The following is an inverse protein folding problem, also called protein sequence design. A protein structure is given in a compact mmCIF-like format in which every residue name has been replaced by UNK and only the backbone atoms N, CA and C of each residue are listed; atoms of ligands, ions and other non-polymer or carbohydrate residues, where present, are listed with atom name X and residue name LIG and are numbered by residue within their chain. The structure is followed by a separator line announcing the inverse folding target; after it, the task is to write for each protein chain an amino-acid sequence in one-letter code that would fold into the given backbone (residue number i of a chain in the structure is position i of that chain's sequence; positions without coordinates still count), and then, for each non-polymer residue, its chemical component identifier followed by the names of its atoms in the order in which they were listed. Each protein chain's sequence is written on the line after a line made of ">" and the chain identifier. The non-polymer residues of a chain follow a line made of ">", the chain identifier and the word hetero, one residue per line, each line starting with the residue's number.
data_IF_989970543591
#
_entry.id   IF_989970543591
#
_cell.length_a   1.000
_cell.length_b   1.000
_cell.length_c   1.000
_cell.angle_alpha   90.00
_cell.angle_beta   90.00
_cell.angle_gamma   90.00
#
_symmetry.space_group_name_H-M   'P 1'
#
loop_
_entity.id
_entity.type
_entity.pdbx_description
1 polymer ?
#
# COMPACT_ATOMS: atom_id res chain seq x y z
N UNK A 1 23.95 -5.83 -3.91
CA UNK A 1 22.88 -5.51 -5.31
C UNK A 1 22.30 -4.38 -5.48
N UNK A 2 22.77 -3.83 -6.94
CA UNK A 2 21.91 -3.14 -7.25
C UNK A 2 20.78 -2.73 -7.97
N UNK A 3 19.80 -2.53 -7.91
CA UNK A 3 18.50 -2.39 -8.38
C UNK A 3 18.30 -1.32 -9.33
N UNK A 4 18.06 -1.18 -10.35
CA UNK A 4 18.10 0.43 -11.21
C UNK A 4 16.62 -0.39 -11.99
N UNK A 5 15.81 0.54 -11.64
CA UNK A 5 13.99 0.63 -12.51
C UNK A 5 14.83 1.60 -13.53
N UNK A 6 13.93 0.99 -14.63
CA UNK A 6 14.53 1.65 -16.09
C UNK A 6 13.21 2.83 -16.38
N UNK A 7 12.61 2.64 -15.25
CA UNK A 7 11.67 4.21 -15.54
C UNK A 7 10.88 4.60 -14.24
N UNK A 8 10.57 5.28 -13.63
CA UNK A 8 10.39 5.55 -12.10
C UNK A 8 9.00 4.44 -11.57
N UNK A 9 8.45 4.32 -12.84
CA UNK A 9 6.71 3.19 -12.42
C UNK A 9 7.57 1.48 -12.50
N UNK A 10 8.47 1.01 -12.38
CA UNK A 10 8.79 0.11 -12.73
C UNK A 10 8.54 -1.07 -11.70
N UNK A 11 8.70 -0.42 -10.42
CA UNK A 11 8.54 -1.11 -9.41
C UNK A 11 7.14 -0.73 -8.76
N UNK A 12 6.12 -0.59 -9.31
CA UNK A 12 4.43 -0.24 -8.74
C UNK A 12 3.92 -1.27 -7.95
N UNK A 13 4.32 -2.17 -8.74
CA UNK A 13 3.48 -3.95 -8.61
C UNK A 13 4.45 -4.24 -7.44
N UNK A 14 5.49 -4.29 -7.55
CA UNK A 14 5.94 -4.53 -6.04
C UNK A 14 5.92 -3.81 -5.11
N UNK A 15 5.94 -2.35 -5.19
CA UNK A 15 5.40 -1.68 -3.93
C UNK A 15 4.18 -2.28 -3.59
N UNK A 16 2.80 -2.24 -4.44
CA UNK A 16 1.82 -2.88 -4.47
C UNK A 16 1.22 -3.69 -3.49
N UNK A 17 2.33 -4.92 -3.69
CA UNK A 17 2.31 -6.10 -3.02
C UNK A 17 2.86 -6.14 -1.51
N UNK A 18 3.81 -5.31 -1.50
CA UNK A 18 4.39 -5.17 0.05
C UNK A 18 3.40 -4.67 0.78
N UNK A 19 2.32 -2.92 0.24
CA UNK A 19 1.67 -2.68 1.11
C UNK A 19 0.42 -3.44 1.32
N UNK A 20 0.25 -4.19 0.59
CA UNK A 20 -0.41 -4.99 0.82
C UNK A 20 -0.38 -6.67 1.98
N UNK A 21 0.57 -6.77 2.04
CA UNK A 21 1.63 -7.74 3.33
C UNK A 21 1.42 -6.61 4.36
N UNK A 22 1.78 -5.57 4.28
CA UNK A 22 1.86 -4.38 5.46
C UNK A 22 0.62 -3.96 6.17
N UNK A 23 -0.53 -4.37 5.11
CA UNK A 23 -2.06 -4.18 5.61
C UNK A 23 -2.14 -5.58 6.40
N UNK A 24 -1.79 -6.78 6.01
CA UNK A 24 -2.17 -7.82 6.82
C UNK A 24 -1.68 -7.77 7.96
N UNK A 25 -0.53 -7.40 7.87
CA UNK A 25 0.45 -7.54 9.30
C UNK A 25 -0.39 -6.31 10.50
N UNK A 26 -0.55 -5.27 9.90
CA UNK A 26 -1.14 -4.55 10.95
C UNK A 26 -2.62 -4.86 11.45
N UNK A 27 -3.25 -5.43 10.28
CA UNK A 27 -5.00 -6.08 10.98
C UNK A 27 -4.58 -7.48 11.54
N UNK A 28 -3.34 -8.09 11.81
CA UNK A 28 -2.98 -9.09 12.92
C UNK A 28 -2.98 -8.82 14.19
N UNK A 29 -1.87 -7.45 13.73
CA UNK A 29 -1.28 -6.62 15.22
C UNK A 29 -2.61 -5.74 15.86
N UNK A 30 -3.62 -5.91 15.39
CA UNK A 30 -4.81 -5.22 15.97
C UNK A 30 -5.59 -6.50 16.47
N UNK A 31 -5.76 -7.60 15.88
CA UNK A 31 -6.26 -8.30 16.85
C UNK A 31 -5.62 -8.74 17.77
N UNK A 32 -4.24 -8.67 17.77
CA UNK A 32 -3.52 -9.37 19.44
C UNK A 32 -3.45 -8.55 20.06
N UNK A 33 -3.20 -7.11 19.60
CA UNK A 33 -3.72 -5.83 20.86
C UNK A 33 -5.47 -6.00 21.20
N UNK A 34 -6.46 -6.09 20.60
CA UNK A 34 -7.25 -6.59 21.07
C UNK A 34 -7.46 -7.24 21.86
N UNK A 35 -6.76 -8.49 21.56
CA UNK A 35 -6.89 -9.73 23.23
C UNK A 35 -5.92 -9.16 24.21
N UNK A 36 -5.24 -8.51 24.16
CA UNK A 36 -4.93 -8.02 25.17
C UNK A 36 -5.74 -6.80 25.76
N UNK A 37 -5.88 -6.15 25.33
CA UNK A 37 -7.13 -5.47 25.97
C UNK A 37 -7.84 -5.97 26.38
N UNK A 38 -8.74 -6.83 25.99
CA UNK A 38 -9.36 -7.82 26.45
C UNK A 38 -8.89 -8.08 28.05
N UNK A 39 -7.71 -9.07 28.01
CA UNK A 39 -7.28 -9.28 29.20
C UNK A 39 -6.76 -8.35 30.29
N UNK A 40 -6.13 -7.44 29.86
CA UNK A 40 -5.92 -6.11 30.69
C UNK A 40 -7.54 -5.78 31.19
N UNK A 41 -8.36 -5.54 30.74
CA UNK A 41 -9.62 -5.43 31.24
C UNK A 41 -10.26 -6.24 32.03
N UNK A 42 -10.08 -7.58 31.80
CA UNK A 42 -10.40 -8.41 32.58
C UNK A 42 -9.74 -8.80 34.17
N UNK A 43 -8.46 -8.23 34.11
CA UNK A 43 -7.27 -8.30 35.44
C UNK A 43 -7.05 -6.84 36.19
N UNK A 44 -8.23 -5.27 35.59
CA UNK A 44 -8.28 -4.40 35.98
C UNK A 44 -7.21 -3.79 35.95
N UNK A 45 -6.32 -3.61 34.76
CA UNK A 45 -5.21 -3.32 34.51
C UNK A 45 -5.13 -1.88 33.71
N UNK A 46 -5.90 -0.66 34.37
CA UNK A 46 -6.13 0.26 33.31
C UNK A 46 -5.34 1.16 33.18
N UNK A 47 -4.26 1.45 33.32
CA UNK A 47 -2.86 2.06 32.84
C UNK A 47 -2.65 0.94 31.81
N UNK A 48 -2.80 -0.21 31.66
CA UNK A 48 -2.13 -1.22 30.47
C UNK A 48 -3.24 -0.82 29.12
N UNK A 49 -4.45 -1.05 30.10
CA UNK A 49 -5.33 -0.98 28.77
C UNK A 49 -5.78 0.57 28.35
N UNK A 50 -5.26 1.23 28.98
CA UNK A 50 -4.74 2.62 28.09
C UNK A 50 -4.00 3.01 27.16
N UNK A 51 -2.94 2.47 27.29
CA UNK A 51 -1.72 2.41 26.57
C UNK A 51 -2.08 1.58 25.39
N UNK A 52 -2.66 0.36 25.81
CA UNK A 52 -3.49 -0.65 24.33
C UNK A 52 -4.36 0.34 24.04
N UNK A 53 -5.08 0.73 24.18
CA UNK A 53 -6.03 1.34 23.59
C UNK A 53 -5.72 2.46 22.76
N UNK A 54 -4.21 3.36 23.18
CA UNK A 54 -3.80 4.33 22.31
C UNK A 54 -2.93 3.70 21.46
N UNK A 55 -2.18 2.37 21.60
CA UNK A 55 -1.72 1.42 20.12
C UNK A 55 -2.47 1.36 19.00
N UNK A 56 -4.13 0.81 19.80
CA UNK A 56 -5.10 0.51 18.97
C UNK A 56 -5.64 1.74 18.21
N UNK A 57 -5.79 2.71 18.38
CA UNK A 57 -6.17 3.83 17.58
C UNK A 57 -5.38 4.16 17.07
N UNK A 58 -3.46 4.56 17.11
CA UNK A 58 -2.41 4.05 15.86
C UNK A 58 -2.18 3.23 15.05
N UNK A 59 -2.92 2.30 15.32
CA UNK A 59 -2.54 0.98 14.38
C UNK A 59 -4.27 1.03 13.26
N UNK A 60 -4.88 2.00 13.63
CA UNK A 60 -5.80 1.89 13.10
C UNK A 60 -5.97 3.45 12.05
N UNK A 61 -4.98 4.04 12.68
CA UNK A 61 -4.70 5.20 11.78
C UNK A 61 -3.57 4.57 10.74
N UNK A 62 -3.04 3.70 10.84
CA UNK A 62 -1.89 3.30 9.96
C UNK A 62 -2.33 2.52 8.99
N UNK A 63 -3.43 1.60 9.22
CA UNK A 63 -4.21 0.86 8.14
C UNK A 63 -4.81 1.99 7.52
N UNK A 64 -5.62 2.71 7.50
CA UNK A 64 -5.88 3.92 7.03
C UNK A 64 -4.89 4.30 6.33
N UNK A 65 -4.18 4.97 6.72
CA UNK A 65 -2.89 5.65 6.09
C UNK A 65 -1.85 4.16 4.67
N UNK A 66 -2.15 3.28 4.84
CA UNK A 66 -1.95 2.23 4.20
C UNK A 66 -3.08 1.52 3.25
N UNK A 67 -4.16 1.38 3.27
CA UNK A 67 -5.21 1.40 2.59
C UNK A 67 -5.51 2.76 1.29
N UNK A 68 -5.33 4.02 1.80
CA UNK A 68 -5.28 5.05 0.93
C UNK A 68 -3.91 4.99 0.22
N UNK A 69 -2.47 4.59 0.69
CA UNK A 69 -1.40 4.36 -0.46
C UNK A 69 -1.87 3.14 -1.30
N UNK A 70 -2.47 1.98 -1.03
CA UNK A 70 -2.81 0.43 -2.04
C UNK A 70 -3.37 1.76 -3.03
N UNK A 71 -4.52 2.43 -2.87
CA UNK A 71 -4.93 2.86 -3.49
C UNK A 71 -4.64 4.08 -4.68
N UNK A 72 -3.36 4.87 -4.09
CA UNK A 72 -2.83 6.01 -5.40
C UNK A 72 -1.81 4.38 -5.54
N UNK A 73 -1.44 3.78 -5.40
CA UNK A 73 -0.16 2.57 -6.00
C UNK A 73 -1.07 2.08 -7.21
N UNK A 74 -2.30 1.74 -7.07
CA UNK A 74 -3.69 1.31 -7.96
C UNK A 74 -3.70 2.36 -9.39
N UNK A 75 -3.49 3.68 -8.88
CA UNK A 75 -3.82 5.16 -9.84
C UNK A 75 -2.90 4.89 -10.63
N UNK A 76 -1.60 4.78 -9.74
CA UNK A 76 0.05 5.19 -10.65
C UNK A 76 -0.51 3.79 -11.75
N UNK A 77 -0.43 2.40 -11.08
CA UNK A 77 -0.41 1.62 -11.93
C UNK A 77 -1.42 1.69 -13.56
N UNK A 78 -2.71 2.29 -13.30
CA UNK A 78 -3.19 2.88 -14.20
C UNK A 78 -2.88 3.74 -15.13
N UNK A 79 -2.28 4.61 -14.94
CA UNK A 79 -1.62 5.85 -15.55
C UNK A 79 -0.46 5.12 -16.40
N UNK A 80 0.64 4.50 -15.43
CA UNK A 80 1.50 3.71 -16.18
C UNK A 80 1.06 2.72 -17.26
N UNK A 81 0.25 2.51 -17.33
CA UNK A 81 -0.39 1.93 -18.48
C UNK A 81 -0.82 2.60 -19.77
N UNK A 82 -1.67 3.04 -19.56
CA UNK A 82 -2.13 4.44 -20.44
C UNK A 82 -0.95 5.28 -20.96
N UNK A 83 0.02 5.47 -20.46
CA UNK A 83 1.00 6.15 -20.81
C UNK A 83 2.04 4.96 -21.76
N UNK A 84 1.91 3.97 -21.30
CA UNK A 84 2.32 2.58 -22.66
C UNK A 84 1.50 2.57 -23.60
N UNK A 85 0.52 2.96 -23.32
CA UNK A 85 -0.63 3.00 -24.63
C UNK A 85 -0.65 3.91 -25.26
N UNK A 86 -0.03 5.46 -25.18
CA UNK A 86 -0.37 6.57 -25.86
C UNK A 86 1.03 6.45 -26.67
N UNK A 87 2.27 5.41 -25.62
CA UNK A 87 3.68 5.85 -26.66
C UNK A 87 3.14 4.58 -28.03
N UNK A 88 2.50 3.67 -27.71
CA UNK A 88 2.23 2.77 -28.43
C UNK A 88 1.40 3.24 -30.06
N UNK A 89 0.21 4.08 -29.59
CA UNK A 89 -0.71 5.06 -30.89
C UNK A 89 0.88 6.05 -31.57
N UNK A 90 1.68 6.32 -30.50
CA UNK A 90 2.22 8.04 -31.15
C UNK A 90 3.01 6.98 -32.21
N UNK A 91 3.71 5.90 -31.63
CA UNK A 91 4.50 5.07 -32.34
C UNK A 91 4.29 4.49 -33.81
N UNK A 92 3.07 3.70 -33.60
CA UNK A 92 2.34 3.50 -35.46
C UNK A 92 1.95 4.42 -35.90
N UNK A 93 1.35 5.80 -35.33
CA UNK A 93 1.39 6.89 -36.09
C UNK A 93 2.29 7.81 -36.73
N UNK A 94 3.56 7.75 -36.16
CA UNK A 94 4.74 7.86 -37.06
C UNK A 94 5.46 6.81 -37.84
N UNK A 95 5.18 5.61 -37.52
CA UNK A 95 5.12 4.50 -38.80
C UNK A 95 4.62 4.61 -39.98
N UNK A 96 3.60 4.95 -39.89
CA UNK A 96 2.61 5.06 -40.66
C UNK A 96 2.69 6.27 -41.34
N UNK A 97 2.94 7.45 -41.10
CA UNK A 97 3.58 8.60 -41.88
C UNK A 97 5.10 8.50 -42.54
N UNK A 98 5.39 7.52 -41.79
CA UNK A 98 7.16 7.61 -42.78
C UNK A 98 7.20 6.53 -43.83
N UNK A 99 5.83 5.26 -44.13
CA UNK A 99 5.71 4.80 -45.12
C UNK A 99 5.50 5.01 -46.16
N UNK A 100 5.37 6.50 -46.34
CA UNK A 100 4.78 7.31 -47.49
C UNK A 100 5.73 7.57 -48.70
#
# INVERSE_FOLDING_TARGET
>A
MSFKPETPFDNIESAQQFVELLIEAIEESRRDVGADIARAESNRLERQMQALQLVSNNLVKLSQHMTTSLRILNDLRTLRRLLLEERQLAKTAQTRNGNR
#
